data_IF_740466848669
#
_entry.id   IF_740466848669
#
_cell.length_a   1.000
_cell.length_b   1.000
_cell.length_c   1.000
_cell.angle_alpha   90.00
_cell.angle_beta   90.00
_cell.angle_gamma   90.00
#
_symmetry.space_group_name_H-M   'P 1'
#
loop_
_entity.id
_entity.type
_entity.pdbx_description
1 polymer ?
#
# COMPACT_ATOMS: atom_id res chain seq x y z
N UNK A 1 -16.03 -4.41 14.31
CA UNK A 1 -15.88 -3.54 13.37
C UNK A 1 -15.11 -4.11 11.70
N UNK A 2 -15.33 -4.25 10.91
CA UNK A 2 -14.36 -4.93 10.15
C UNK A 2 -13.97 -3.69 9.27
N UNK A 3 -12.11 -3.54 9.97
CA UNK A 3 -10.86 -2.98 9.69
C UNK A 3 -11.10 -2.53 7.79
N UNK A 4 -11.69 -2.67 6.59
CA UNK A 4 -11.49 -2.67 5.47
C UNK A 4 -10.85 -1.67 5.21
N UNK A 5 -9.46 -1.84 4.11
CA UNK A 5 -8.76 -0.76 4.02
C UNK A 5 -8.57 0.09 2.87
N UNK A 6 -10.25 -0.28 2.34
CA UNK A 6 -10.48 0.82 1.61
C UNK A 6 -11.36 1.96 2.19
N UNK A 7 -11.28 2.17 3.49
CA UNK A 7 -11.25 3.28 4.58
C UNK A 7 -10.67 4.35 4.14
N UNK A 8 -9.43 4.07 4.33
CA UNK A 8 -8.22 4.93 4.34
C UNK A 8 -7.47 4.78 3.12
N UNK A 9 -7.40 3.70 2.40
CA UNK A 9 -6.57 3.88 1.16
C UNK A 9 -7.40 3.82 -0.26
N UNK A 10 -7.74 4.18 -1.26
CA UNK A 10 -8.19 4.04 -2.42
C UNK A 10 -7.83 2.95 -3.05
N UNK A 11 -8.40 2.29 -4.67
CA UNK A 11 -8.27 1.25 -4.88
C UNK A 11 -6.70 0.87 -5.23
N UNK A 12 -6.04 1.98 -6.00
CA UNK A 12 -4.91 2.30 -6.71
C UNK A 12 -3.78 2.28 -5.25
N UNK A 13 -4.13 2.82 -4.40
CA UNK A 13 -3.07 2.82 -3.57
C UNK A 13 -2.80 1.80 -2.92
N UNK A 14 -4.09 0.65 -2.56
CA UNK A 14 -3.68 -0.50 -1.69
C UNK A 14 -2.91 -1.18 -2.68
N UNK A 15 -3.58 -0.89 -3.79
CA UNK A 15 -2.64 -2.46 -5.30
C UNK A 15 -1.35 -2.05 -5.32
N UNK A 16 -1.22 -0.40 -5.12
CA UNK A 16 0.57 -0.23 -5.75
C UNK A 16 0.87 -0.77 -4.14
N UNK A 17 0.33 -1.06 -3.21
CA UNK A 17 1.44 -1.32 -2.03
C UNK A 17 1.41 -2.67 -2.20
N UNK A 18 0.77 -3.20 -2.70
CA UNK A 18 0.69 -4.73 -2.99
C UNK A 18 1.90 -5.33 -4.24
N UNK A 19 1.90 -4.12 -4.88
CA UNK A 19 2.56 -4.54 -6.56
C UNK A 19 4.11 -4.32 -6.18
N UNK A 20 4.82 -3.38 -5.35
CA UNK A 20 5.50 -2.62 -4.71
C UNK A 20 6.13 -3.57 -4.35
N UNK A 21 5.42 -4.36 -2.93
CA UNK A 21 6.13 -5.22 -2.21
C UNK A 21 5.91 -6.59 -3.04
N UNK A 22 5.84 -6.51 -4.55
CA UNK A 22 6.19 -8.29 -5.29
C UNK A 22 5.15 -9.15 -4.99
N UNK A 23 3.65 -8.40 -4.50
CA UNK A 23 2.57 -9.92 -3.91
C UNK A 23 1.65 -9.27 -4.77
N UNK A 24 0.87 -10.57 -5.34
CA UNK A 24 -0.34 -10.34 -6.22
C UNK A 24 -1.55 -9.30 -5.41
N UNK A 25 -2.69 -8.87 -5.56
CA UNK A 25 -3.10 -7.89 -5.34
C UNK A 25 -4.44 -8.18 -5.25
N UNK A 26 -5.11 -8.36 -3.54
CA UNK A 26 -6.55 -9.17 -3.78
C UNK A 26 -7.40 -8.73 -4.90
N UNK A 27 -8.26 -9.59 -5.05
CA UNK A 27 -9.44 -9.19 -5.99
C UNK A 27 -10.64 -7.86 -4.69
N UNK A 28 -10.71 -8.12 -3.55
CA UNK A 28 -11.76 -7.68 -2.28
C UNK A 28 -10.32 -6.09 -1.85
N UNK A 29 -11.25 -5.26 -1.23
CA UNK A 29 -10.42 -5.01 -0.26
C UNK A 29 -9.97 -5.38 0.94
N UNK A 30 -8.49 -5.29 0.85
CA UNK A 30 -7.54 -6.02 1.85
C UNK A 30 -7.90 -5.07 3.50
N UNK A 31 -7.35 -6.15 4.53
CA UNK A 31 -7.46 -5.39 5.56
C UNK A 31 -6.37 -3.94 5.58
N UNK A 32 -7.36 -2.79 6.77
CA UNK A 32 -6.63 -1.86 6.94
C UNK A 32 -4.78 -2.06 7.40
N UNK A 33 -4.98 -2.90 8.74
CA UNK A 33 -3.56 -3.39 9.13
C UNK A 33 -2.31 -3.90 7.89
N UNK A 34 -2.71 -4.94 7.38
CA UNK A 34 -2.42 -5.19 6.15
C UNK A 34 -1.62 -4.40 5.27
N UNK A 35 -2.65 -3.33 4.83
CA UNK A 35 -1.89 -2.41 3.75
C UNK A 35 -0.91 -1.26 4.61
N UNK A 36 -1.35 -1.08 5.69
CA UNK A 36 -0.30 -0.18 6.57
C UNK A 36 0.78 -0.82 6.91
N UNK A 37 1.17 -2.06 6.55
CA UNK A 37 2.19 -2.88 7.04
C UNK A 37 3.36 -3.35 6.03
N UNK A 38 1.99 -3.22 4.67
CA UNK A 38 3.19 -3.24 3.46
C UNK A 38 3.37 -1.43 2.80
N UNK A 39 2.60 -0.73 3.22
CA UNK A 39 2.98 0.33 3.21
C UNK A 39 4.68 0.75 3.87
N UNK A 40 4.59 0.04 4.98
CA UNK A 40 5.60 0.05 6.17
C UNK A 40 6.66 -0.27 5.49
N UNK A 41 6.26 -1.75 5.40
CA UNK A 41 7.25 -2.31 4.62
C UNK A 41 8.30 -1.13 3.67
N UNK A 42 7.69 -0.61 2.64
CA UNK A 42 8.52 0.33 1.57
C UNK A 42 9.09 1.21 2.20
N UNK A 43 8.94 1.86 3.27
CA UNK A 43 9.37 2.60 4.09
C UNK A 43 10.54 2.14 4.87
N UNK A 44 11.09 1.09 4.83
CA UNK A 44 11.99 -0.12 5.59
C UNK A 44 11.68 -0.45 6.95
N UNK A 45 10.04 -1.01 7.00
CA UNK A 45 10.32 -1.50 8.15
C UNK A 45 10.19 -3.26 8.07
N UNK A 46 10.85 -3.92 8.54
CA UNK A 46 11.29 -5.39 8.53
C UNK A 46 10.29 -6.23 8.26
N UNK A 47 9.44 -5.85 9.43
CA UNK A 47 8.28 -6.84 9.62
C UNK A 47 8.25 -8.56 10.21
N UNK A 48 9.35 -8.53 10.92
CA UNK A 48 9.31 -9.80 11.68
C UNK A 48 8.11 -9.87 13.03
N UNK A 49 8.40 -10.94 13.31
CA UNK A 49 7.87 -11.53 14.35
C UNK A 49 7.50 -10.71 15.63
N UNK A 50 8.50 -10.21 15.88
CA UNK A 50 8.50 -9.46 17.57
C UNK A 50 8.90 -8.18 17.04
N UNK A 51 8.92 -7.62 15.55
CA UNK A 51 9.18 -5.93 15.41
C UNK A 51 7.98 -5.22 16.11
N UNK A 52 6.83 -5.38 16.58
CA UNK A 52 5.97 -4.10 16.91
C UNK A 52 5.36 -3.92 16.18
N UNK A 53 4.70 -2.84 15.68
CA UNK A 53 4.07 -2.05 15.14
C UNK A 53 4.69 -0.78 14.64
N UNK A 54 4.97 -0.57 13.41
CA UNK A 54 5.98 0.28 12.20
C UNK A 54 5.92 1.91 12.98
N UNK A 55 6.78 2.35 12.82
CA UNK A 55 7.02 3.54 13.59
C UNK A 55 6.38 4.65 12.14
N UNK A 56 5.84 5.81 12.65
CA UNK A 56 5.45 7.03 12.09
C UNK A 56 6.49 7.39 10.64
N UNK A 57 7.62 7.26 10.93
CA UNK A 57 8.47 7.51 10.06
C UNK A 57 8.28 6.49 8.80
N UNK A 58 8.90 5.58 9.26
CA UNK A 58 8.75 4.98 8.03
C UNK A 58 7.05 4.30 7.19
N UNK A 59 6.35 4.57 7.87
CA UNK A 59 5.14 4.67 7.52
C UNK A 59 5.00 5.82 6.26
N UNK A 60 4.96 7.02 6.96
CA UNK A 60 5.44 8.01 5.94
C UNK A 60 5.99 8.00 4.74
N UNK A 61 7.23 7.34 4.51
CA UNK A 61 8.23 7.29 3.87
C UNK A 61 8.02 6.06 2.86
N UNK A 62 6.72 5.02 3.50
CA UNK A 62 6.33 4.39 2.68
C UNK A 62 5.18 5.13 1.43
N UNK A 63 4.33 5.63 2.44
CA UNK A 63 3.36 6.25 1.82
C UNK A 63 3.16 7.03 0.30
N UNK A 64 4.39 8.09 0.65
CA UNK A 64 4.81 8.28 -0.64
C UNK A 64 5.21 7.61 -1.64
N UNK A 65 5.61 6.80 -1.72
CA UNK A 65 6.11 5.65 -2.40
C UNK A 65 4.63 5.37 -2.82
N UNK A 66 3.93 4.93 -2.34
CA UNK A 66 2.03 4.13 -2.71
C UNK A 66 1.85 5.38 -3.49
N UNK A 67 1.80 6.73 -2.82
CA UNK A 67 1.22 7.60 -3.58
C UNK A 67 1.28 8.02 -4.95
N UNK A 68 2.65 7.83 -5.06
CA UNK A 68 3.72 8.34 -6.55
C UNK A 68 3.19 7.28 -7.61
N UNK A 69 3.57 5.89 -7.40
CA UNK A 69 3.41 4.64 -8.15
C UNK A 69 1.77 4.57 -8.32
N UNK A 70 0.67 5.11 -7.16
CA UNK A 70 -0.64 5.03 -7.49
C UNK A 70 -0.71 5.87 -8.83
N UNK A 71 -0.50 7.08 -8.32
CA UNK A 71 -0.49 8.43 -10.02
C UNK A 71 0.05 8.19 -10.66
N UNK A 72 1.52 7.28 -11.09
CA UNK A 72 2.05 6.31 -12.21
C UNK A 72 0.76 5.89 -13.01
N UNK A 73 0.17 4.69 -12.12
CA UNK A 73 -0.59 4.21 -13.03
C UNK A 73 -2.03 4.41 -12.80
N UNK A 74 -2.44 5.38 -12.63
CA UNK A 74 -3.48 6.37 -12.99
C UNK A 74 -3.25 6.80 -14.23
N UNK A 75 -2.18 7.44 -14.39
CA UNK A 75 -1.77 8.14 -15.65
C UNK A 75 -1.98 6.84 -16.70
N UNK A 76 -1.03 5.78 -16.63
CA UNK A 76 -1.04 4.73 -17.59
C UNK A 76 -1.79 4.07 -17.53
N UNK A 77 -3.04 4.30 -16.83
CA UNK A 77 -4.61 3.15 -17.36
C UNK A 77 -5.37 4.51 -18.11
N UNK A 78 -4.62 5.79 -18.06
CA UNK A 78 -5.80 6.95 -18.82
C UNK A 78 -5.23 7.30 -20.06
N UNK A 79 -3.68 6.94 -20.10
CA UNK A 79 -3.26 7.35 -21.94
C UNK A 79 -2.33 6.41 -22.15
N UNK A 80 -2.93 5.07 -22.01
CA UNK A 80 -2.14 4.21 -22.65
C UNK A 80 -3.48 2.78 -23.03
N UNK A 81 -4.67 2.83 -22.46
CA UNK A 81 -5.29 1.83 -22.51
C UNK A 81 -6.48 2.23 -23.70
N UNK A 82 -6.15 3.57 -24.61
CA UNK A 82 -6.22 3.91 -25.85
C UNK A 82 -5.69 2.95 -27.34
#
# INVERSE_FOLDING_TARGET
>A
MSNSGGLLFERDEWRAAFILNKKKPPRTSPRLNEVVRLVAMLGGFLARKDDGEPGVKTIWQGLQRVVDFAAGLRWYARELDD
#
